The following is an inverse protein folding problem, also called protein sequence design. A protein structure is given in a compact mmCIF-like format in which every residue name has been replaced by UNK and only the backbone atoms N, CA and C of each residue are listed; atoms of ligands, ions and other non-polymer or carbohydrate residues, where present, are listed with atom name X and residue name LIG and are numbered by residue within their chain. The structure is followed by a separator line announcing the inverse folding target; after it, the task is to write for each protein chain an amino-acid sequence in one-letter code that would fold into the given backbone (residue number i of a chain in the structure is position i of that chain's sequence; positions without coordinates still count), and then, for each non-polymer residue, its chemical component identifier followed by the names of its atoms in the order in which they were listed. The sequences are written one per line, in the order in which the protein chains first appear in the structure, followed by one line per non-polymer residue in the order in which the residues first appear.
data_IF_477813565534
#
_entry.id   IF_477813565534
#
_cell.length_a   1.000
_cell.length_b   1.000
_cell.length_c   1.000
_cell.angle_alpha   90.00
_cell.angle_beta   90.00
_cell.angle_gamma   90.00
#
_symmetry.space_group_name_H-M   'P 1'
#
loop_
_entity.id
_entity.type
_entity.pdbx_description
1 polymer ?
#
# COMPACT_ATOMS: atom_id res chain seq x y z
N UNK A 1 1.48 -26.99 -25.56
CA UNK A 1 0.34 -25.72 -24.89
C UNK A 1 -1.04 -27.09 -24.83
N UNK A 2 -0.45 -27.91 -25.91
CA UNK A 2 -2.36 -28.92 -25.61
C UNK A 2 -2.04 -29.71 -23.92
N UNK A 3 -0.85 -30.43 -24.23
CA UNK A 3 -0.75 -31.26 -22.75
C UNK A 3 -1.22 -30.59 -21.01
N UNK A 4 -0.93 -29.39 -21.42
CA UNK A 4 -1.26 -28.35 -20.47
C UNK A 4 -2.88 -28.26 -19.97
N UNK A 5 -3.37 -28.31 -21.32
CA UNK A 5 -4.82 -28.17 -21.01
C UNK A 5 -5.46 -28.95 -21.01
N UNK A 6 -5.00 -30.61 -21.42
CA UNK A 6 -5.69 -31.82 -21.07
C UNK A 6 -5.51 -32.11 -19.44
N UNK A 7 -4.39 -31.48 -19.06
CA UNK A 7 -4.51 -31.98 -17.48
C UNK A 7 -4.85 -31.50 -16.80
N UNK A 8 -4.83 -29.94 -16.66
CA UNK A 8 -4.98 -28.91 -15.91
C UNK A 8 -6.15 -28.21 -16.60
N UNK A 9 -6.93 -28.00 -17.86
CA UNK A 9 -7.94 -27.15 -18.28
C UNK A 9 -7.25 -25.74 -18.26
N UNK A 10 -8.84 -24.79 -18.22
CA UNK A 10 -8.22 -23.54 -18.58
C UNK A 10 -7.54 -22.68 -17.34
N UNK A 11 -7.24 -23.65 -15.69
CA UNK A 11 -6.90 -23.36 -14.88
C UNK A 11 -5.43 -22.88 -14.86
N UNK A 12 -4.64 -24.26 -15.97
CA UNK A 12 -3.35 -24.19 -15.95
C UNK A 12 -2.44 -23.64 -16.70
N UNK A 13 -3.14 -22.16 -17.08
CA UNK A 13 -2.30 -21.30 -17.11
C UNK A 13 -2.33 -19.88 -16.16
N UNK A 14 -2.77 -20.32 -14.75
CA UNK A 14 -3.07 -19.43 -13.90
C UNK A 14 -2.38 -19.93 -13.23
N UNK A 15 -1.17 -18.37 -13.28
CA UNK A 15 0.32 -18.63 -12.27
C UNK A 15 0.38 -19.20 -11.11
N UNK A 16 1.08 -20.47 -10.49
CA UNK A 16 0.72 -20.54 -9.60
C UNK A 16 1.10 -20.22 -8.12
N UNK A 17 1.99 -18.83 -8.26
CA UNK A 17 1.81 -17.53 -7.64
C UNK A 17 0.95 -16.85 -7.06
N UNK A 18 -0.28 -17.00 -7.75
CA UNK A 18 -1.41 -16.39 -7.54
C UNK A 18 -2.40 -16.46 -6.05
N UNK A 19 -2.49 -15.43 -5.50
CA UNK A 19 -3.03 -15.56 -4.35
C UNK A 19 -2.14 -15.95 -3.34
N UNK A 20 -0.34 -16.39 -3.45
CA UNK A 20 0.15 -16.70 -2.50
C UNK A 20 1.02 -15.13 -1.88
N UNK A 21 1.39 -15.02 -0.89
CA UNK A 21 1.79 -13.92 -0.08
C UNK A 21 3.43 -14.35 -0.02
N UNK A 22 4.45 -13.33 -0.37
CA UNK A 22 5.90 -13.91 -0.22
C UNK A 22 5.76 -13.71 1.06
N UNK A 23 7.23 -14.82 1.63
CA UNK A 23 7.74 -14.26 2.81
C UNK A 23 7.91 -13.07 3.52
N UNK A 24 8.36 -12.11 2.29
CA UNK A 24 8.76 -11.24 3.09
C UNK A 24 7.42 -9.97 2.71
N UNK A 25 6.71 -10.39 2.84
CA UNK A 25 5.43 -9.71 3.18
C UNK A 25 5.24 -8.72 5.04
N UNK A 26 4.77 -8.09 4.65
CA UNK A 26 4.71 -7.01 6.16
C UNK A 26 3.49 -7.56 6.70
N UNK A 27 3.52 -8.08 8.13
CA UNK A 27 2.41 -8.19 8.44
C UNK A 27 1.00 -7.31 8.67
N UNK A 28 -0.07 -7.65 8.44
CA UNK A 28 -1.30 -6.85 8.58
C UNK A 28 -1.46 -5.74 9.65
N UNK A 29 -0.62 -6.52 11.18
CA UNK A 29 -0.37 -5.81 12.09
C UNK A 29 0.85 -4.78 12.23
N UNK A 30 1.53 -4.82 11.39
CA UNK A 30 2.57 -3.99 11.41
C UNK A 30 2.40 -2.94 10.43
N UNK A 31 1.42 -3.14 9.70
CA UNK A 31 0.75 -2.39 8.69
C UNK A 31 -0.12 -1.27 9.72
N UNK A 32 -0.89 -2.02 9.88
CA UNK A 32 -1.87 -1.21 10.71
C UNK A 32 -1.23 -0.18 12.17
N UNK A 33 -0.40 -0.87 12.57
CA UNK A 33 0.33 0.16 13.81
C UNK A 33 0.94 0.99 12.51
N UNK A 34 1.45 1.04 11.50
CA UNK A 34 2.01 2.34 11.59
C UNK A 34 1.33 3.18 11.00
N UNK A 35 0.13 3.22 10.14
CA UNK A 35 -0.76 3.93 9.54
C UNK A 35 -1.26 4.63 10.83
N UNK A 36 -1.35 3.39 12.05
CA UNK A 36 -2.26 4.67 13.06
C UNK A 36 -1.04 5.26 13.52
N UNK A 37 -0.03 4.85 13.73
CA UNK A 37 0.92 5.87 13.89
C UNK A 37 1.16 7.40 13.34
N UNK A 38 1.12 7.37 11.93
CA UNK A 38 1.05 8.43 10.86
C UNK A 38 -0.14 9.10 11.20
N UNK A 39 -1.74 8.22 11.47
CA UNK A 39 -2.62 9.32 11.65
C UNK A 39 -2.44 10.16 13.00
N UNK A 40 -2.15 9.34 14.15
CA UNK A 40 -1.87 10.22 15.60
C UNK A 40 -1.01 11.15 15.31
N UNK A 41 0.20 10.78 15.16
CA UNK A 41 1.33 12.01 16.12
C UNK A 41 1.72 12.32 14.31
N UNK A 42 2.16 11.63 13.06
CA UNK A 42 2.80 12.07 12.34
C UNK A 42 1.77 12.66 10.90
N UNK A 43 0.74 13.53 11.47
CA UNK A 43 0.24 13.28 9.69
C UNK A 43 0.66 14.89 9.73
N UNK A 44 1.32 15.54 10.18
CA UNK A 44 1.83 16.95 9.81
C UNK A 44 3.32 16.51 9.21
N UNK A 45 3.66 15.45 8.79
CA UNK A 45 4.92 15.02 8.06
C UNK A 45 5.17 14.79 6.56
N UNK A 46 6.07 15.02 6.18
CA UNK A 46 6.12 14.39 4.57
C UNK A 46 6.55 12.97 4.89
N UNK A 47 6.28 12.15 3.98
CA UNK A 47 6.24 10.31 3.95
C UNK A 47 7.80 10.22 3.89
N UNK A 48 8.25 10.70 3.44
CA UNK A 48 10.04 10.53 2.52
C UNK A 48 10.37 10.71 4.37
N UNK A 49 10.30 11.79 5.71
CA UNK A 49 10.83 12.07 6.50
C UNK A 49 10.10 10.80 7.74
N UNK A 50 9.05 10.76 7.74
CA UNK A 50 8.23 9.53 8.27
C UNK A 50 8.83 7.88 7.81
N UNK A 51 8.92 7.61 6.98
CA UNK A 51 9.99 6.92 6.71
C UNK A 51 11.31 6.65 7.55
N UNK A 52 11.66 7.77 7.29
CA UNK A 52 13.04 7.84 8.51
C UNK A 52 12.69 7.82 9.70
N UNK A 53 11.86 8.26 10.51
CA UNK A 53 11.22 7.88 11.70
C UNK A 53 11.22 6.32 11.95
N UNK A 54 10.44 5.91 10.86
CA UNK A 54 9.96 4.39 11.24
C UNK A 54 11.01 3.38 11.08
N UNK A 55 12.15 3.29 10.08
CA UNK A 55 13.52 2.84 10.12
C UNK A 55 14.36 3.29 11.43
N UNK A 56 14.07 4.84 12.08
CA UNK A 56 15.04 4.96 12.94
C UNK A 56 14.82 4.23 14.21
N UNK A 57 13.27 4.54 14.50
CA UNK A 57 12.31 4.44 16.17
C UNK A 57 11.69 2.58 16.05
N UNK A 58 11.74 2.01 14.91
CA UNK A 58 10.84 0.80 14.89
C UNK A 58 11.75 0.05 13.53
N UNK A 59 13.05 0.06 13.18
CA UNK A 59 14.03 -0.55 12.29
C UNK A 59 13.33 -1.02 11.02
N UNK A 60 11.97 -0.60 10.62
CA UNK A 60 11.12 -1.09 9.51
C UNK A 60 11.90 -0.46 8.47
N UNK A 61 12.06 -0.86 7.30
CA UNK A 61 12.66 -0.68 6.39
C UNK A 61 11.23 -0.68 5.50
N UNK A 62 10.52 0.39 4.60
CA UNK A 62 9.31 0.77 3.94
C UNK A 62 9.85 2.13 3.50
N UNK A 63 9.43 1.63 1.51
CA UNK A 63 9.28 2.81 0.98
C UNK A 63 8.18 4.01 1.27
N UNK A 64 8.04 5.38 1.15
CA UNK A 64 7.35 6.55 0.71
C UNK A 64 6.39 5.84 -0.15
N UNK A 65 5.88 5.24 -1.07
CA UNK A 65 5.30 4.89 -2.18
C UNK A 65 4.69 3.68 -1.55
N UNK A 66 5.09 3.11 -0.49
CA UNK A 66 4.37 1.75 -0.02
C UNK A 66 2.94 2.38 1.45
N UNK A 67 3.96 3.86 2.24
CA UNK A 67 2.91 4.37 2.94
C UNK A 67 2.09 4.83 2.23
N UNK A 68 2.39 5.55 1.14
CA UNK A 68 1.41 6.41 0.36
C UNK A 68 -0.01 5.26 -0.32
N UNK A 69 0.20 4.25 -0.70
CA UNK A 69 -0.50 3.54 -0.82
C UNK A 69 -1.74 2.83 -0.26
N UNK A 70 -1.08 2.90 1.43
CA UNK A 70 -1.39 2.33 2.77
C UNK A 70 -2.57 3.69 3.14
N UNK A 71 -2.34 4.48 2.71
CA UNK A 71 -2.64 5.60 3.82
C UNK A 71 -4.29 5.65 2.42
N UNK A 72 -3.48 6.02 0.88
CA UNK A 72 -4.46 5.83 0.45
C UNK A 72 -5.91 5.05 -0.16
N UNK A 73 -5.27 4.09 0.72
CA UNK A 73 -7.14 3.03 1.16
C UNK A 73 -7.72 3.49 1.96
N UNK A 74 -6.90 4.09 2.95
CA UNK A 74 -7.82 4.38 4.14
C UNK A 74 -8.47 6.32 3.80
N UNK A 75 -8.10 6.73 2.66
CA UNK A 75 -9.00 7.68 2.00
C UNK A 75 -7.89 8.89 2.44
N UNK A 76 -6.81 8.90 3.25
CA UNK A 76 -5.71 9.62 3.62
C UNK A 76 -4.68 10.23 2.39
N UNK A 77 -4.48 11.31 2.38
CA UNK A 77 -3.20 11.87 1.67
C UNK A 77 -2.47 13.16 2.73
N UNK A 78 -1.53 13.12 2.18
CA UNK A 78 -0.26 13.97 2.69
C UNK A 78 -0.99 15.74 3.16
N UNK A 79 -0.70 16.41 3.84
CA UNK A 79 -0.98 17.49 3.86
C UNK A 79 -0.31 18.40 2.87
N UNK A 80 0.81 18.01 2.69
CA UNK A 80 2.11 18.91 1.75
C UNK A 80 1.64 18.06 -0.01
N UNK A 81 0.18 17.61 0.14
CA UNK A 81 0.62 17.22 -1.42
C UNK A 81 -0.22 18.04 -2.39
N UNK A 82 0.48 18.06 -3.41
CA UNK A 82 0.21 18.92 -4.89
C UNK A 82 -0.82 19.15 -4.93
N UNK A 83 -1.57 20.55 -5.19
CA UNK A 83 -2.92 20.59 -5.81
C UNK A 83 -3.72 19.85 -6.53
N UNK A 84 -2.67 19.21 -7.87
CA UNK A 84 -3.67 18.54 -8.91
C UNK A 84 -4.09 17.12 -7.86
N UNK A 85 -3.05 16.55 -7.86
CA UNK A 85 -3.16 15.64 -6.87
C UNK A 85 -4.43 15.62 -5.41
N UNK A 86 -5.14 16.49 -5.00
CA UNK A 86 -5.91 16.67 -4.32
C UNK A 86 -6.99 16.91 -4.98
N UNK A 87 -7.01 17.67 -6.06
CA UNK A 87 -8.45 17.36 -6.96
C UNK A 87 -8.68 16.32 -7.76
N UNK A 88 -7.38 15.88 -8.10
CA UNK A 88 -7.96 14.62 -8.57
C UNK A 88 -8.38 13.19 -7.40
N UNK A 89 -7.78 13.27 -6.10
CA UNK A 89 -8.57 12.77 -5.07
C UNK A 89 -9.92 13.13 -4.64
N UNK A 90 -10.37 14.26 -4.79
CA UNK A 90 -11.53 14.50 -4.54
C UNK A 90 -12.34 14.11 -5.66
N UNK A 91 -12.27 14.13 -6.74
CA UNK A 91 -13.00 13.60 -8.21
C UNK A 91 -13.11 12.29 -7.79
N UNK A 92 -11.53 11.27 -7.11
CA UNK A 92 -12.64 10.01 -6.66
C UNK A 92 -13.29 10.01 -6.33
N UNK A 93 -13.07 10.74 -4.78
CA UNK A 93 -13.78 10.17 -3.96
C UNK A 93 -15.38 10.46 -3.88
N UNK A 94 -15.73 11.60 -4.93
CA UNK A 94 -17.37 11.83 -5.48
C UNK A 94 -17.75 10.74 -6.19
N UNK A 95 -16.89 10.20 -7.35
CA UNK A 95 -17.33 9.05 -7.60
C UNK A 95 -17.49 7.51 -7.55
N UNK A 96 -17.29 7.32 -5.93
CA UNK A 96 -17.46 6.10 -4.83
C UNK A 96 -18.27 6.63 -3.90
N UNK A 97 -18.75 7.78 -3.82
CA UNK A 97 -19.79 8.37 -3.36
C UNK A 97 -21.29 7.89 -4.07
#
# INVERSE_FOLDING_TARGET
MIARYKNQGKAGFIHGNRGKMPSTTISQETKNKIVNLYINEYLNTNYTYFCQIIKDKFGYTISDTTINRWLREKNIISPYTRKNTKNKFKKLKKRTK
#
